data_IF_121939844672
#
_entry.id   IF_121939844672
#
_cell.length_a   1.000
_cell.length_b   1.000
_cell.length_c   1.000
_cell.angle_alpha   90.00
_cell.angle_beta   90.00
_cell.angle_gamma   90.00
#
_symmetry.space_group_name_H-M   'P 1'
#
loop_
_entity.id
_entity.type
_entity.pdbx_description
1 polymer ?
#
# COMPACT_ATOMS: atom_id res chain seq x y z
N UNK A 1 17.02 -6.03 2.46
CA UNK A 1 16.46 -7.04 2.10
C UNK A 1 15.22 -7.01 1.25
N UNK A 2 15.53 -7.47 -0.23
CA UNK A 2 14.00 -6.97 -0.47
C UNK A 2 12.98 -7.66 -0.49
N UNK A 3 11.53 -7.97 0.07
CA UNK A 3 10.52 -8.53 0.12
C UNK A 3 10.39 -9.37 -0.83
N UNK A 4 10.31 -10.49 -0.94
CA UNK A 4 9.75 -11.12 -2.03
C UNK A 4 8.21 -11.01 -2.52
N UNK A 5 8.02 -11.12 -3.65
CA UNK A 5 6.65 -10.98 -4.31
C UNK A 5 6.17 -11.96 -4.14
N UNK A 6 4.77 -11.60 -3.96
CA UNK A 6 3.81 -13.09 -3.37
C UNK A 6 2.46 -12.50 -3.24
N UNK A 7 1.36 -12.92 -2.83
CA UNK A 7 -0.41 -12.89 -2.75
C UNK A 7 0.04 -12.07 -1.17
N UNK A 8 0.46 -12.80 -0.19
CA UNK A 8 1.06 -11.89 0.84
C UNK A 8 1.39 -10.31 0.88
N UNK A 9 2.31 -10.31 0.00
CA UNK A 9 2.68 -9.33 -0.01
C UNK A 9 1.56 -7.59 -1.47
N UNK A 10 0.90 -7.97 -2.10
CA UNK A 10 -0.26 -7.88 -2.83
C UNK A 10 -1.27 -6.67 -2.09
N UNK A 11 -1.50 -5.62 -2.56
CA UNK A 11 -2.93 -4.64 -2.21
C UNK A 11 -4.09 -5.20 -2.32
N UNK A 12 -4.31 -6.35 -2.87
CA UNK A 12 -5.65 -6.84 -3.42
C UNK A 12 -6.07 -7.66 -2.27
N UNK A 13 -4.85 -8.21 -1.53
CA UNK A 13 -4.79 -8.96 -0.59
C UNK A 13 -5.36 -9.01 0.56
N UNK A 14 -6.24 -8.98 1.29
CA UNK A 14 -6.36 -9.22 2.72
C UNK A 14 -6.29 -10.05 3.50
N UNK A 15 -5.52 -9.72 4.33
CA UNK A 15 -5.43 -11.25 4.99
C UNK A 15 -4.20 -11.15 6.31
N UNK A 16 -4.73 -11.68 7.61
CA UNK A 16 -3.42 -11.44 8.46
C UNK A 16 -2.26 -13.01 8.08
N UNK A 17 -0.95 -12.67 9.00
CA UNK A 17 -0.25 -13.66 8.68
C UNK A 17 -0.98 -15.33 9.73
N UNK A 18 -0.83 -16.34 8.90
CA UNK A 18 -1.47 -17.73 8.91
C UNK A 18 -3.15 -17.59 8.81
N UNK A 19 -3.36 -16.87 8.58
CA UNK A 19 -4.85 -16.69 8.02
C UNK A 19 -5.41 -16.92 6.80
N UNK A 20 -6.46 -17.41 6.33
CA UNK A 20 -6.91 -17.35 5.25
C UNK A 20 -7.32 -15.80 4.81
N UNK A 21 -7.03 -15.51 4.14
CA UNK A 21 -7.65 -13.77 3.12
C UNK A 21 -8.56 -14.28 2.44
N UNK A 22 -9.06 -12.78 1.46
CA UNK A 22 -9.30 -12.58 0.46
C UNK A 22 -8.70 -12.06 -0.53
N UNK A 23 -8.14 -12.10 -2.30
CA UNK A 23 -8.20 -11.33 -3.17
C UNK A 23 -9.30 -10.34 -3.81
N UNK A 24 -9.19 -9.39 -3.50
CA UNK A 24 -10.37 -8.17 -3.66
C UNK A 24 -10.19 -8.33 -5.85
N UNK A 25 -9.08 -8.52 -6.34
CA UNK A 25 -9.29 -8.36 -7.83
C UNK A 25 -9.79 -9.73 -8.57
N UNK A 26 -9.46 -10.96 -7.92
CA UNK A 26 -9.83 -12.43 -8.40
C UNK A 26 -11.02 -12.60 -7.97
N UNK A 27 -11.63 -12.14 -6.87
CA UNK A 27 -12.90 -12.66 -5.94
C UNK A 27 -12.41 -14.19 -5.85
N UNK A 28 -11.80 -14.16 -4.92
CA UNK A 28 -11.50 -15.97 -4.33
C UNK A 28 -10.59 -15.72 -3.11
N UNK A 29 -10.87 -16.36 -2.23
CA UNK A 29 -9.95 -17.13 -0.85
C UNK A 29 -8.60 -17.51 -1.34
N UNK A 30 -7.73 -16.85 -0.38
CA UNK A 30 -6.39 -17.19 -0.54
C UNK A 30 -6.11 -17.84 0.92
N UNK A 31 -5.35 -19.07 1.16
CA UNK A 31 -5.44 -19.93 1.85
C UNK A 31 -3.72 -19.66 2.62
N UNK A 32 -3.48 -18.86 3.61
CA UNK A 32 -2.18 -18.18 4.38
C UNK A 32 -0.99 -19.24 3.72
N UNK A 33 -0.80 -20.35 3.65
CA UNK A 33 0.35 -21.20 3.24
C UNK A 33 0.29 -21.48 1.51
N UNK A 34 -0.66 -20.99 0.87
CA UNK A 34 -0.33 -20.32 -0.65
C UNK A 34 -0.25 -19.10 -0.70
N UNK A 35 -0.85 -18.18 0.17
CA UNK A 35 -0.17 -16.39 -0.07
C UNK A 35 0.93 -16.32 0.02
N UNK A 36 1.94 -17.27 0.38
CA UNK A 36 2.94 -16.44 0.67
C UNK A 36 4.57 -16.84 -0.23
N UNK A 37 3.31 -18.23 -1.00
CA UNK A 37 4.53 -18.94 -2.20
C UNK A 37 3.92 -18.63 -3.57
N UNK A 38 2.72 -17.86 -4.00
CA UNK A 38 2.47 -17.83 -5.07
C UNK A 38 2.18 -16.42 -5.53
N UNK A 39 2.24 -15.82 -6.73
CA UNK A 39 2.15 -14.96 -6.87
C UNK A 39 1.26 -14.51 -8.23
N UNK A 40 0.35 -13.75 -8.29
CA UNK A 40 -0.47 -13.59 -9.73
C UNK A 40 -0.01 -12.71 -10.60
N UNK A 41 -0.20 -12.76 -11.82
CA UNK A 41 -0.11 -11.55 -12.96
C UNK A 41 -0.52 -9.80 -12.21
N UNK A 42 -1.58 -9.43 -11.51
CA UNK A 42 -2.28 -8.89 -11.11
C UNK A 42 -1.75 -8.12 -9.58
N UNK A 43 -0.44 -8.41 -9.19
CA UNK A 43 0.31 -7.92 -8.41
C UNK A 43 0.84 -6.77 -8.64
N UNK A 44 0.34 -5.94 -7.12
CA UNK A 44 -0.14 -4.70 -7.04
C UNK A 44 0.84 -4.36 -5.37
N UNK A 45 1.90 -3.57 -5.46
CA UNK A 45 2.52 -3.11 -4.31
C UNK A 45 1.42 -2.34 -3.37
N UNK A 46 1.95 -2.83 -2.28
CA UNK A 46 0.93 -2.28 -0.89
C UNK A 46 1.28 -0.27 -0.83
N UNK A 47 0.46 0.14 -0.64
CA UNK A 47 0.41 1.60 -0.63
C UNK A 47 1.42 1.80 0.83
N UNK A 48 2.00 3.10 0.38
CA UNK A 48 3.33 3.46 2.01
C UNK A 48 1.70 3.90 2.91
N UNK A 49 2.29 3.14 4.15
CA UNK A 49 1.87 4.15 5.10
C UNK A 49 1.98 5.64 5.84
N UNK A 50 1.12 6.87 5.44
CA UNK A 50 1.90 7.78 5.40
C UNK A 50 1.32 8.34 7.11
N UNK A 51 2.45 8.94 7.44
CA UNK A 51 2.59 9.44 8.84
C UNK A 51 0.75 9.87 9.04
N UNK A 52 -0.18 10.11 10.38
CA UNK A 52 -1.41 10.16 10.63
C UNK A 52 -0.37 12.06 11.05
N UNK A 53 -0.71 13.07 9.81
CA UNK A 53 -0.84 14.19 10.26
C UNK A 53 -1.70 14.37 11.15
N UNK A 54 -1.33 14.77 12.64
CA UNK A 54 -2.30 15.32 13.86
C UNK A 54 -2.68 16.96 13.22
N UNK A 55 -3.90 16.99 12.93
CA UNK A 55 -5.12 17.89 12.98
C UNK A 55 -4.39 19.42 13.28
N UNK A 56 -3.49 18.92 13.83
CA UNK A 56 -3.05 20.72 14.57
C UNK A 56 -2.42 21.60 13.29
N UNK A 57 -2.25 20.80 12.08
CA UNK A 57 -1.81 22.36 11.02
C UNK A 57 -2.80 22.30 10.54
N UNK A 58 -3.56 23.83 10.39
CA UNK A 58 -4.60 24.36 9.45
C UNK A 58 -3.23 24.72 8.94
N UNK A 59 -2.81 23.47 7.47
CA UNK A 59 -2.20 24.19 6.27
C UNK A 59 -3.37 24.98 5.36
N UNK A 60 -3.10 26.67 5.63
CA UNK A 60 -3.70 27.45 4.50
C UNK A 60 -3.38 26.69 2.86
N UNK A 61 -4.40 25.53 2.41
CA UNK A 61 -4.69 25.56 1.37
C UNK A 61 -4.70 26.33 0.16
N UNK A 62 -5.30 27.52 0.17
CA UNK A 62 -4.96 28.56 -0.68
C UNK A 62 -3.28 29.39 -0.85
N UNK A 63 -2.42 28.81 0.15
CA UNK A 63 -1.22 29.12 0.15
C UNK A 63 -0.70 28.28 -1.19
N UNK A 64 -0.37 29.38 -2.42
CA UNK A 64 -0.02 29.05 -3.20
C UNK A 64 1.81 29.37 -3.48
N UNK A 65 2.67 28.24 -3.34
CA UNK A 65 4.02 27.95 -3.13
C UNK A 65 4.85 28.64 -4.56
N UNK A 66 5.24 30.12 -4.53
CA UNK A 66 6.36 30.75 -5.40
C UNK A 66 7.42 29.37 -5.37
N UNK A 67 7.47 29.23 -6.65
CA UNK A 67 8.62 27.87 -7.34
C UNK A 67 9.98 28.78 -7.42
N UNK A 68 10.08 30.20 -7.69
CA UNK A 68 10.77 31.04 -8.66
C UNK A 68 11.88 31.65 -7.06
N UNK A 69 11.53 31.77 -5.95
CA UNK A 69 12.17 32.83 -4.98
C UNK A 69 13.74 32.19 -4.53
N UNK A 70 14.08 31.10 -5.09
CA UNK A 70 15.47 30.50 -4.62
C UNK A 70 16.73 30.43 -5.65
N UNK A 71 15.91 31.18 -6.80
CA UNK A 71 17.14 31.10 -7.86
C UNK A 71 17.50 33.07 -8.42
N UNK A 72 17.52 33.63 -7.54
CA UNK A 72 17.65 35.10 -7.17
C UNK A 72 19.72 35.55 -6.72
#
# INVERSE_FOLDING_TARGET
>A
MASRLSCRTCQHCSGDAGQSGWCRLRDLEVHAEVAELVVCHHWTPRSPQLPRLSETATVDFDRQLELDRALA
#
